data_IF_138155832974
#
_entry.id   IF_138155832974
#
_cell.length_a   1.000
_cell.length_b   1.000
_cell.length_c   1.000
_cell.angle_alpha   90.00
_cell.angle_beta   90.00
_cell.angle_gamma   90.00
#
_symmetry.space_group_name_H-M   'P 1'
#
loop_
_entity.id
_entity.type
_entity.pdbx_description
1 polymer ?
#
# COMPACT_ATOMS: atom_id res chain seq x y z
N UNK A 1 -25.59 30.04 35.16
CA UNK A 1 -24.10 29.69 34.58
C UNK A 1 -24.16 29.10 33.27
N UNK A 2 -23.74 29.26 32.06
CA UNK A 2 -23.54 28.38 31.47
C UNK A 2 -22.24 26.98 31.52
N UNK A 3 -22.41 26.02 31.02
CA UNK A 3 -21.48 25.19 31.79
C UNK A 3 -20.65 25.09 30.75
N UNK A 4 -19.33 25.31 30.95
CA UNK A 4 -18.36 25.22 29.83
C UNK A 4 -17.71 23.98 29.26
N UNK A 5 -18.35 22.50 30.24
CA UNK A 5 -18.15 21.81 29.66
C UNK A 5 -18.60 21.19 28.29
N UNK A 6 -19.95 21.66 27.92
CA UNK A 6 -21.24 21.50 26.59
C UNK A 6 -20.42 22.15 25.66
N UNK A 7 -19.73 23.27 25.81
CA UNK A 7 -18.99 24.29 24.73
C UNK A 7 -17.97 23.00 23.71
N UNK A 8 -17.14 22.77 24.81
CA UNK A 8 -16.04 21.80 24.79
C UNK A 8 -16.25 20.87 23.93
N UNK A 9 -17.43 19.68 24.08
CA UNK A 9 -17.94 18.58 23.67
C UNK A 9 -18.53 19.14 22.38
N UNK A 10 -19.44 20.18 21.94
CA UNK A 10 -19.40 20.56 20.60
C UNK A 10 -18.22 21.33 20.00
N UNK A 11 -17.42 22.05 20.32
CA UNK A 11 -16.32 22.20 19.27
C UNK A 11 -15.62 21.17 18.88
N UNK A 12 -15.59 19.90 19.89
CA UNK A 12 -14.48 18.63 19.05
C UNK A 12 -15.60 17.99 18.16
N UNK A 13 -16.60 17.99 18.56
CA UNK A 13 -17.36 16.88 17.38
C UNK A 13 -17.50 18.32 16.34
N UNK A 14 -17.65 19.63 16.63
CA UNK A 14 -18.07 20.45 15.59
C UNK A 14 -16.66 20.44 14.40
N UNK A 15 -15.38 20.01 15.10
CA UNK A 15 -14.30 20.09 14.54
C UNK A 15 -14.06 18.74 14.01
N UNK A 16 -14.65 17.34 14.46
CA UNK A 16 -14.37 16.01 13.87
C UNK A 16 -15.34 16.09 12.58
N UNK A 17 -16.31 16.63 12.55
CA UNK A 17 -17.53 16.64 11.91
C UNK A 17 -16.81 17.56 10.46
N UNK A 18 -16.09 18.31 10.68
CA UNK A 18 -15.61 19.53 9.95
C UNK A 18 -14.57 18.89 9.34
N UNK A 19 -13.56 18.00 9.84
CA UNK A 19 -12.90 16.90 9.19
C UNK A 19 -13.45 16.08 8.12
N UNK A 20 -13.96 15.35 9.16
CA UNK A 20 -14.74 14.17 7.90
C UNK A 20 -15.43 14.63 6.82
N UNK A 21 -16.16 16.17 7.24
CA UNK A 21 -16.73 16.57 5.24
C UNK A 21 -15.49 17.22 4.44
N UNK A 22 -14.41 17.77 5.20
CA UNK A 22 -13.17 17.78 3.98
C UNK A 22 -13.08 16.79 3.65
N UNK A 23 -12.98 15.98 4.10
CA UNK A 23 -12.38 14.11 3.69
C UNK A 23 -12.89 13.50 2.55
N UNK A 24 -14.67 13.82 3.04
CA UNK A 24 -15.68 13.31 1.66
C UNK A 24 -15.49 14.25 0.53
N UNK A 25 -14.99 15.62 1.10
CA UNK A 25 -15.43 16.69 -0.14
C UNK A 25 -13.94 16.04 -1.42
N UNK A 26 -12.71 16.11 -0.73
CA UNK A 26 -11.45 15.90 -1.42
C UNK A 26 -11.62 14.57 -2.07
N UNK A 27 -12.08 13.46 -1.80
CA UNK A 27 -12.17 11.96 -2.34
C UNK A 27 -12.72 12.02 -4.09
N UNK A 28 -13.50 13.11 -4.32
CA UNK A 28 -14.08 13.10 -5.34
C UNK A 28 -13.99 14.70 -6.10
N UNK A 29 -12.82 15.60 -6.55
CA UNK A 29 -12.65 16.55 -7.04
C UNK A 29 -11.80 15.77 -8.15
N UNK A 30 -12.44 15.97 -9.28
CA UNK A 30 -11.46 16.02 -10.30
C UNK A 30 -10.65 17.24 -10.52
N UNK A 31 -9.48 17.22 -10.73
CA UNK A 31 -8.42 18.45 -10.74
C UNK A 31 -8.53 19.49 -11.68
N UNK A 32 -9.40 20.47 -11.29
CA UNK A 32 -9.58 21.67 -12.23
C UNK A 32 -8.33 22.33 -12.77
N UNK A 33 -7.80 22.29 -14.06
CA UNK A 33 -6.80 22.72 -14.54
C UNK A 33 -6.95 24.07 -14.88
N UNK A 34 -6.29 25.14 -13.96
CA UNK A 34 -6.04 26.54 -14.34
C UNK A 34 -5.34 27.12 -13.40
N UNK A 35 -3.52 27.31 -13.83
CA UNK A 35 -2.64 27.92 -14.00
C UNK A 35 -2.33 28.71 -13.05
N UNK A 36 -1.07 28.45 -12.28
CA UNK A 36 -0.36 29.33 -11.49
C UNK A 36 0.15 29.62 -10.36
N UNK A 37 1.41 28.82 -9.81
CA UNK A 37 2.11 29.37 -8.49
C UNK A 37 1.88 29.50 -7.32
N UNK A 38 3.03 28.41 -6.62
CA UNK A 38 3.72 28.80 -5.60
C UNK A 38 3.64 28.25 -4.33
N UNK A 39 4.92 27.45 -3.98
CA UNK A 39 4.94 27.25 -2.10
C UNK A 39 4.15 26.52 -1.62
N UNK A 40 4.45 25.14 -0.45
CA UNK A 40 5.60 25.11 -0.09
C UNK A 40 5.55 23.70 0.99
N UNK A 41 6.44 23.16 1.12
CA UNK A 41 6.52 22.35 2.89
C UNK A 41 5.93 20.97 3.30
N UNK A 42 6.28 20.08 3.06
CA UNK A 42 7.04 19.63 3.57
C UNK A 42 5.88 19.32 5.25
N UNK A 43 5.68 18.12 6.00
CA UNK A 43 6.08 16.92 5.82
C UNK A 43 4.80 15.78 6.86
N UNK A 44 5.46 14.40 6.82
CA UNK A 44 5.17 13.51 7.48
C UNK A 44 4.24 14.25 8.78
N UNK A 45 3.33 12.51 9.19
CA UNK A 45 3.10 11.95 10.35
C UNK A 45 2.19 11.09 10.53
N UNK A 46 2.09 9.35 10.60
CA UNK A 46 1.47 8.63 11.56
C UNK A 46 1.27 9.17 12.87
N UNK A 47 -0.40 8.78 13.02
CA UNK A 47 -0.83 8.17 14.22
C UNK A 47 -2.46 7.11 14.50
N UNK A 48 -1.83 6.33 14.86
CA UNK A 48 -2.27 5.08 14.98
C UNK A 48 -3.69 5.62 16.00
N UNK A 49 -4.76 4.71 15.89
CA UNK A 49 -6.19 4.88 16.76
C UNK A 49 -6.88 3.72 16.87
N UNK A 50 -6.57 2.46 16.71
CA UNK A 50 -7.73 1.61 17.52
C UNK A 50 -8.61 2.56 18.22
N UNK A 51 -10.25 1.27 17.93
CA UNK A 51 -10.51 0.39 18.40
C UNK A 51 -12.01 0.42 18.37
N UNK A 52 -13.00 -0.60 17.48
CA UNK A 52 -13.49 -1.40 17.82
C UNK A 52 -15.02 -1.33 18.35
N UNK A 53 -16.04 -1.93 17.58
CA UNK A 53 -16.82 -2.35 18.14
C UNK A 53 -17.26 -3.53 17.47
N UNK A 54 -16.89 -5.00 17.68
CA UNK A 54 -17.41 -6.60 17.31
C UNK A 54 -17.21 -7.30 18.05
N UNK A 55 -17.81 -7.62 19.31
CA UNK A 55 -18.23 -8.57 20.08
C UNK A 55 -18.10 -9.64 19.49
N UNK A 56 -17.33 -11.09 19.75
CA UNK A 56 -18.32 -12.38 19.30
C UNK A 56 -17.09 -13.19 19.82
N UNK A 57 -17.75 -14.01 21.14
CA UNK A 57 -17.26 -15.05 22.18
C UNK A 57 -16.78 -16.18 21.10
N UNK A 58 -14.80 -16.24 21.31
CA UNK A 58 -14.17 -17.80 21.43
C UNK A 58 -13.57 -17.64 22.09
N UNK A 59 -13.56 -18.64 23.16
CA UNK A 59 -12.89 -18.13 23.98
C UNK A 59 -11.66 -20.02 24.49
N UNK A 60 -10.62 -19.90 23.52
CA UNK A 60 -9.40 -20.40 23.68
C UNK A 60 -8.05 -19.60 23.85
N UNK A 61 -7.51 -19.81 25.41
CA UNK A 61 -6.45 -18.84 25.44
C UNK A 61 -5.63 -18.97 24.19
N UNK A 62 -4.69 -17.89 24.18
CA UNK A 62 -3.29 -18.23 23.64
C UNK A 62 -2.20 -17.52 24.59
N UNK A 63 -1.66 -18.25 25.38
CA UNK A 63 -0.35 -17.31 26.47
C UNK A 63 0.29 -16.09 25.31
N UNK A 64 0.08 -15.13 26.24
CA UNK A 64 0.83 -13.86 25.61
C UNK A 64 2.23 -13.82 26.34
N UNK A 65 3.30 -14.24 25.19
CA UNK A 65 4.70 -13.66 25.33
C UNK A 65 4.82 -12.25 24.58
N UNK A 66 5.20 -11.24 25.33
CA UNK A 66 5.34 -9.99 24.67
C UNK A 66 7.00 -9.98 23.53
N UNK A 67 6.38 -10.36 21.83
CA UNK A 67 7.27 -9.51 20.90
C UNK A 67 6.44 -9.82 20.14
N UNK A 68 5.55 -8.97 19.46
CA UNK A 68 4.40 -9.10 18.39
C UNK A 68 5.62 -9.21 17.09
N UNK A 69 6.15 -10.21 16.61
CA UNK A 69 6.44 -10.83 15.61
C UNK A 69 5.37 -12.07 15.52
N UNK A 70 4.39 -11.61 15.10
CA UNK A 70 3.76 -12.44 14.45
C UNK A 70 3.91 -12.64 12.93
N UNK A 71 4.95 -13.77 12.87
CA UNK A 71 5.52 -14.22 11.46
C UNK A 71 4.30 -15.69 10.96
N UNK A 72 3.31 -14.86 9.96
CA UNK A 72 2.84 -15.40 9.63
C UNK A 72 3.96 -16.86 8.34
N UNK A 73 4.16 -17.82 8.95
CA UNK A 73 4.85 -18.77 8.77
C UNK A 73 4.83 -19.08 6.95
N UNK A 74 4.27 -18.21 6.26
CA UNK A 74 3.99 -17.92 5.04
C UNK A 74 3.84 -17.23 4.36
N UNK A 75 4.50 -15.66 4.66
CA UNK A 75 5.08 -14.54 3.99
C UNK A 75 5.98 -14.51 3.22
N UNK A 76 5.88 -15.22 2.18
CA UNK A 76 7.14 -14.96 1.33
C UNK A 76 7.22 -13.87 0.98
N UNK A 77 8.14 -12.87 1.22
CA UNK A 77 8.79 -11.53 1.50
C UNK A 77 8.67 -11.44 0.19
N UNK A 78 8.01 -10.55 -0.43
CA UNK A 78 7.62 -9.89 -1.74
C UNK A 78 8.34 -9.00 -1.83
N UNK A 79 9.22 -8.66 -3.38
CA UNK A 79 9.96 -7.74 -3.76
C UNK A 79 9.71 -7.41 -4.77
N UNK A 80 9.69 -5.66 -4.81
CA UNK A 80 9.51 -5.75 -6.32
C UNK A 80 10.69 -5.69 -6.97
N UNK A 81 10.34 -5.38 -8.31
CA UNK A 81 11.36 -6.02 -9.54
C UNK A 81 12.65 -4.81 -9.53
N UNK A 82 12.47 -3.78 -8.87
CA UNK A 82 13.76 -3.28 -8.60
C UNK A 82 14.59 -3.64 -7.69
N UNK A 83 13.66 -4.17 -6.49
CA UNK A 83 14.31 -5.08 -4.97
C UNK A 83 14.87 -5.74 -5.64
N UNK A 84 14.75 -6.71 -6.42
CA UNK A 84 14.98 -8.41 -6.53
C UNK A 84 15.90 -8.24 -8.16
N UNK A 85 16.40 -7.13 -8.52
CA UNK A 85 17.42 -6.46 -9.25
C UNK A 85 18.86 -6.60 -8.14
N UNK A 86 18.44 -5.69 -7.43
CA UNK A 86 19.12 -5.37 -6.45
C UNK A 86 19.82 -6.55 -5.95
N UNK A 87 18.73 -7.83 -5.19
CA UNK A 87 19.18 -8.64 -4.87
C UNK A 87 19.96 -9.94 -5.60
N UNK A 88 19.87 -9.86 -6.90
CA UNK A 88 20.54 -10.78 -7.60
C UNK A 88 21.88 -10.04 -7.85
N UNK A 89 22.65 -8.70 -7.54
CA UNK A 89 23.33 -8.03 -8.04
C UNK A 89 22.97 -7.50 -9.84
N UNK A 90 22.16 -7.47 -10.22
CA UNK A 90 22.12 -7.96 -12.25
C UNK A 90 21.02 -5.99 -12.24
N UNK A 91 21.12 -5.36 -13.15
CA UNK A 91 20.51 -4.55 -13.68
C UNK A 91 18.82 -5.17 -14.00
N UNK A 92 18.18 -3.79 -13.97
CA UNK A 92 16.77 -4.03 -13.90
C UNK A 92 16.12 -4.94 -15.19
N UNK A 93 16.92 -4.09 -16.55
CA UNK A 93 16.52 -4.58 -18.22
C UNK A 93 16.99 -5.92 -18.12
N UNK A 94 18.49 -5.98 -17.63
CA UNK A 94 18.78 -7.76 -17.68
C UNK A 94 17.87 -8.50 -17.02
N UNK A 95 17.29 -8.31 -15.51
CA UNK A 95 16.32 -8.99 -14.87
C UNK A 95 14.86 -9.10 -15.77
N UNK A 96 14.64 -8.07 -16.28
CA UNK A 96 13.46 -8.57 -17.08
C UNK A 96 13.45 -9.26 -18.38
N UNK A 97 14.84 -9.47 -18.72
CA UNK A 97 14.96 -10.10 -19.78
C UNK A 97 15.15 -11.67 -19.44
N UNK A 98 15.76 -11.68 -18.45
CA UNK A 98 15.33 -13.50 -17.91
C UNK A 98 14.28 -13.81 -17.82
N UNK A 99 13.38 -12.76 -16.73
CA UNK A 99 11.78 -12.79 -16.75
C UNK A 99 10.96 -13.21 -17.97
N UNK A 100 11.18 -12.75 -18.97
CA UNK A 100 10.72 -12.81 -20.37
C UNK A 100 11.12 -14.49 -20.40
N UNK A 101 12.35 -14.81 -20.91
CA UNK A 101 13.28 -15.92 -21.13
C UNK A 101 12.82 -16.87 -20.37
N UNK A 102 12.37 -16.83 -19.17
CA UNK A 102 11.51 -18.08 -18.42
C UNK A 102 10.18 -18.09 -18.44
N UNK A 103 9.66 -17.10 -18.81
CA UNK A 103 8.65 -16.66 -19.86
C UNK A 103 7.21 -16.59 -18.26
N UNK A 104 8.33 -15.96 -17.34
CA UNK A 104 7.43 -14.89 -16.29
C UNK A 104 6.65 -13.54 -16.77
N UNK A 105 7.33 -13.02 -17.82
CA UNK A 105 6.58 -12.11 -18.41
C UNK A 105 6.63 -12.04 -19.78
N UNK A 106 5.72 -11.41 -20.55
CA UNK A 106 5.57 -11.14 -21.60
C UNK A 106 5.69 -9.63 -22.08
N UNK A 107 6.36 -9.40 -23.07
CA UNK A 107 6.60 -8.32 -23.92
C UNK A 107 5.54 -8.19 -24.83
N UNK A 108 4.30 -6.98 -24.70
CA UNK A 108 3.36 -6.60 -25.43
C UNK A 108 3.43 -5.00 -25.61
N UNK A 109 3.79 -4.59 -26.83
CA UNK A 109 3.86 -3.41 -27.33
C UNK A 109 4.67 -2.82 -26.66
N UNK A 110 6.19 -3.08 -26.12
CA UNK A 110 7.00 -2.49 -25.02
C UNK A 110 6.08 -2.37 -23.69
N UNK A 111 4.50 -2.96 -23.43
CA UNK A 111 4.29 -2.94 -21.60
C UNK A 111 4.34 -4.89 -21.38
N UNK A 112 5.22 -4.84 -20.65
CA UNK A 112 5.65 -6.02 -19.58
C UNK A 112 4.08 -6.31 -18.81
N UNK A 113 3.69 -7.56 -19.87
CA UNK A 113 2.44 -8.39 -18.98
C UNK A 113 2.77 -9.52 -17.73
N UNK A 114 2.44 -9.61 -16.74
CA UNK A 114 2.70 -11.03 -15.98
C UNK A 114 1.63 -11.93 -16.66
N UNK A 115 2.56 -13.40 -16.85
CA UNK A 115 1.68 -14.62 -17.69
C UNK A 115 1.56 -15.81 -16.28
N UNK A 116 0.91 -16.39 -16.52
CA UNK A 116 0.28 -17.59 -15.52
C UNK A 116 1.23 -18.67 -14.93
N UNK A 117 2.64 -18.81 -16.25
CA UNK A 117 3.92 -18.94 -15.20
C UNK A 117 4.43 -18.25 -14.12
N UNK A 118 4.29 -16.72 -13.89
CA UNK A 118 4.87 -15.57 -13.15
C UNK A 118 3.90 -16.09 -12.15
N UNK A 119 2.31 -16.19 -11.88
CA UNK A 119 1.45 -16.18 -11.34
C UNK A 119 1.59 -17.60 -10.69
N UNK A 120 2.43 -18.97 -11.51
CA UNK A 120 2.16 -20.21 -10.65
C UNK A 120 3.54 -19.79 -10.01
N UNK A 121 4.89 -19.03 -10.64
CA UNK A 121 5.83 -18.63 -9.71
C UNK A 121 5.69 -17.36 -8.37
N UNK A 122 4.41 -17.29 -7.84
CA UNK A 122 3.71 -16.51 -6.77
C UNK A 122 4.31 -14.75 -7.22
N UNK A 123 4.69 -14.31 -8.34
CA UNK A 123 4.62 -13.04 -8.46
C UNK A 123 2.88 -12.62 -8.80
N UNK A 124 3.18 -11.36 -8.72
CA UNK A 124 1.99 -10.49 -8.34
C UNK A 124 1.70 -9.37 -9.17
N UNK A 125 0.90 -8.31 -9.86
CA UNK A 125 0.67 -7.56 -11.04
C UNK A 125 -0.13 -6.68 -10.03
N UNK A 126 0.63 -5.55 -9.28
CA UNK A 126 -0.28 -4.51 -9.06
C UNK A 126 -0.23 -3.26 -9.78
N UNK A 127 -1.78 -2.68 -9.45
CA UNK A 127 -1.65 -1.02 -10.46
C UNK A 127 -0.83 -0.73 -10.05
N UNK A 128 0.20 0.42 -11.06
CA UNK A 128 0.54 1.41 -10.72
C UNK A 128 -0.49 2.84 -10.14
N UNK A 129 -0.04 3.42 -9.04
CA UNK A 129 -1.01 4.44 -8.88
C UNK A 129 -0.64 5.56 -9.38
N UNK A 130 1.02 6.13 -9.88
CA UNK A 130 1.10 7.11 -10.23
C UNK A 130 1.27 7.03 -11.85
N UNK A 131 0.99 5.97 -12.44
CA UNK A 131 0.95 6.07 -13.86
C UNK A 131 -0.41 4.73 -14.58
N UNK A 132 -1.46 5.34 -14.49
CA UNK A 132 -2.75 4.98 -15.27
C UNK A 132 -2.30 3.71 -16.24
N UNK A 133 -2.38 2.44 -16.49
CA UNK A 133 -2.55 1.85 -17.06
C UNK A 133 -1.17 0.71 -17.07
N UNK A 134 -0.28 1.27 -16.53
CA UNK A 134 0.36 0.14 -16.13
C UNK A 134 0.77 -0.44 -15.02
N UNK A 135 1.09 -1.62 -14.80
CA UNK A 135 1.53 -2.62 -13.19
C UNK A 135 2.98 -2.85 -13.16
N UNK A 136 2.90 -2.51 -11.80
CA UNK A 136 4.44 -3.13 -11.02
C UNK A 136 4.28 -4.60 -10.89
N UNK A 137 5.51 -5.34 -10.80
CA UNK A 137 5.38 -6.61 -10.33
C UNK A 137 6.00 -6.69 -9.09
N UNK A 138 5.17 -7.88 -8.22
CA UNK A 138 5.88 -8.25 -7.08
C UNK A 138 6.50 -10.23 -7.14
N UNK A 139 7.62 -10.12 -6.77
CA UNK A 139 8.49 -11.40 -7.04
C UNK A 139 8.32 -11.90 -5.55
N UNK A 140 8.54 -13.20 -5.55
CA UNK A 140 9.33 -13.64 -4.20
C UNK A 140 10.51 -13.70 -4.03
N UNK A 141 11.24 -13.31 -3.04
CA UNK A 141 12.81 -13.50 -2.26
C UNK A 141 13.28 -14.28 -3.12
N UNK A 142 12.84 -15.68 -3.17
CA UNK A 142 13.03 -16.92 -3.79
C UNK A 142 13.28 -17.50 -5.16
N UNK A 143 13.22 -16.60 -5.96
CA UNK A 143 12.97 -16.60 -7.28
C UNK A 143 13.84 -17.07 -7.88
N UNK A 144 14.34 -18.32 -8.44
CA UNK A 144 15.32 -18.13 -9.33
C UNK A 144 15.13 -18.00 -10.71
N UNK A 145 16.29 -17.03 -11.02
CA UNK A 145 16.33 -16.60 -12.31
C UNK A 145 18.03 -16.72 -12.67
#
# INVERSE_FOLDING_TARGET
>A
LIIKEQEKDAYTSSLNEAQRLIRISTDNIQPLTTDKETTGSKESEKTNKESSDFTSAFHEEPLTNQNGLITDLNTNSKLTSTNLAKNHKTDLLSLYKKLIEAGYLMDVEGKYILTDAGIAAGAEAKPNRYKKGENYFLWPDNLAL
#
